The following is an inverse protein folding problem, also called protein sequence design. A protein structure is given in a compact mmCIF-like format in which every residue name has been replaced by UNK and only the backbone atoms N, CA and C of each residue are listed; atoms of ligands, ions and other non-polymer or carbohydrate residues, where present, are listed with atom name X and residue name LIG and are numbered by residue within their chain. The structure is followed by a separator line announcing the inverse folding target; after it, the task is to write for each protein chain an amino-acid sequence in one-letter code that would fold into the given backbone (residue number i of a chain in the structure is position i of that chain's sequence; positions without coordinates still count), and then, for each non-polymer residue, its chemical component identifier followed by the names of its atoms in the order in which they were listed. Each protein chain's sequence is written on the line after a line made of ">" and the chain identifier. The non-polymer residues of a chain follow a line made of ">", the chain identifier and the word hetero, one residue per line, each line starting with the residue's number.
data_IF_699026643375
#
_entry.id   IF_699026643375
#
_cell.length_a   1.000
_cell.length_b   1.000
_cell.length_c   1.000
_cell.angle_alpha   90.00
_cell.angle_beta   90.00
_cell.angle_gamma   90.00
#
_symmetry.space_group_name_H-M   'P 1'
#
loop_
_entity.id
_entity.type
_entity.pdbx_description
1 polymer ?
#
# COMPACT_ATOMS: atom_id res chain seq x y z
N UNK A 1 -10.49 14.99 28.44
CA UNK A 1 -10.95 13.27 28.25
C UNK A 1 -9.94 12.72 27.57
N UNK A 2 -8.55 11.98 28.67
CA UNK A 2 -7.95 11.08 27.89
C UNK A 2 -8.97 9.48 27.42
N UNK A 3 -9.30 9.81 25.94
CA UNK A 3 -9.93 8.72 25.06
C UNK A 3 -8.55 7.61 25.76
N UNK A 4 -8.67 6.36 26.62
CA UNK A 4 -7.97 5.61 27.00
C UNK A 4 -7.76 4.51 25.34
N UNK A 5 -7.11 5.08 24.95
CA UNK A 5 -6.53 4.55 23.23
C UNK A 5 -6.73 2.95 23.51
N UNK A 6 -7.15 2.18 23.38
CA UNK A 6 -7.13 0.70 23.47
C UNK A 6 -5.97 0.09 22.37
N UNK A 7 -4.58 0.17 23.03
CA UNK A 7 -3.66 0.01 21.58
C UNK A 7 -3.36 -1.71 21.55
N UNK A 8 -3.44 -2.58 20.74
CA UNK A 8 -3.25 -3.52 20.40
C UNK A 8 -1.97 -4.18 19.46
N UNK A 9 -2.02 -5.40 19.97
CA UNK A 9 -0.34 -6.04 19.02
C UNK A 9 -0.42 -6.86 17.73
N UNK A 10 0.08 -6.37 16.66
CA UNK A 10 0.09 -6.83 15.63
C UNK A 10 0.81 -7.10 14.73
N UNK A 11 0.86 -8.01 13.43
CA UNK A 11 1.84 -7.55 12.36
C UNK A 11 1.67 -6.95 11.45
N UNK A 12 2.78 -6.21 11.22
CA UNK A 12 2.37 -5.72 9.53
C UNK A 12 2.82 -6.40 8.25
N UNK A 13 2.01 -6.73 7.96
CA UNK A 13 1.69 -7.83 6.62
C UNK A 13 3.12 -7.36 5.21
N UNK A 14 3.40 -6.08 5.51
CA UNK A 14 4.40 -5.31 4.25
C UNK A 14 5.84 -5.98 5.10
N UNK A 15 6.31 -5.59 5.78
CA UNK A 15 7.48 -6.04 6.40
C UNK A 15 7.65 -7.24 7.61
N UNK A 16 6.38 -7.66 7.83
CA UNK A 16 6.24 -8.55 9.06
C UNK A 16 7.00 -8.46 10.12
N UNK A 17 6.91 -6.92 10.50
CA UNK A 17 7.56 -6.63 11.85
C UNK A 17 6.46 -7.10 12.89
N UNK A 18 6.46 -7.33 14.05
CA UNK A 18 4.94 -6.59 15.18
C UNK A 18 5.38 -5.37 15.71
N UNK A 19 3.82 -4.91 15.71
CA UNK A 19 4.11 -3.29 16.15
C UNK A 19 2.47 -3.09 16.86
N UNK A 20 2.44 -1.84 17.55
CA UNK A 20 1.41 -1.55 18.70
C UNK A 20 0.72 -0.90 17.89
N UNK A 21 -0.72 -0.99 17.50
CA UNK A 21 -1.93 0.18 17.02
C UNK A 21 -2.69 0.45 17.42
N UNK A 22 -3.40 1.46 17.01
CA UNK A 22 -4.68 1.62 17.44
C UNK A 22 -5.47 1.24 16.07
N UNK A 23 -6.85 -0.22 16.64
CA UNK A 23 -7.52 -0.72 15.65
C UNK A 23 -8.48 -0.18 14.80
N UNK A 24 -8.97 1.36 15.25
CA UNK A 24 -9.74 2.57 14.70
C UNK A 24 -8.98 3.70 13.84
N UNK A 25 -7.62 3.31 13.67
CA UNK A 25 -6.85 4.61 13.23
C UNK A 25 -5.81 3.62 12.05
N UNK A 26 -5.44 2.56 12.27
CA UNK A 26 -4.23 1.50 11.64
C UNK A 26 -4.92 1.38 10.09
N UNK A 27 -3.94 1.69 9.26
CA UNK A 27 -4.28 1.19 7.90
C UNK A 27 -4.30 -0.08 7.51
N UNK A 28 -5.53 -0.92 6.87
CA UNK A 28 -5.73 -1.59 6.59
C UNK A 28 -6.02 -2.30 5.14
N UNK A 29 -5.81 -3.07 4.92
CA UNK A 29 -5.92 -3.71 3.12
C UNK A 29 -6.95 -5.16 3.45
N UNK A 30 -7.13 -5.37 2.35
CA UNK A 30 -7.41 -6.65 1.88
C UNK A 30 -6.68 -7.12 1.22
N UNK A 31 -6.53 -8.78 1.74
CA UNK A 31 -5.60 -8.98 0.90
C UNK A 31 -6.06 -10.65 0.63
N UNK A 32 -6.34 -11.35 -0.54
CA UNK A 32 -6.70 -12.75 -0.62
C UNK A 32 -5.03 -13.83 -0.34
N UNK A 33 -5.42 -14.48 0.65
CA UNK A 33 -4.21 -15.33 1.24
C UNK A 33 -4.00 -16.29 -0.05
N UNK A 34 -4.70 -16.51 -1.09
CA UNK A 34 -4.16 -17.72 -2.20
C UNK A 34 -3.14 -16.88 -2.67
N UNK A 35 -3.37 -15.80 -3.33
CA UNK A 35 -2.71 -15.17 -4.22
C UNK A 35 -1.63 -13.81 -3.79
N UNK A 36 -1.86 -13.57 -2.33
CA UNK A 36 -0.99 -12.52 -1.77
C UNK A 36 -1.59 -11.17 -2.11
N UNK A 37 -2.51 -10.98 -2.89
CA UNK A 37 -2.62 -9.76 -3.49
C UNK A 37 -4.15 -9.33 -3.29
N UNK A 38 -4.45 -7.66 -3.44
CA UNK A 38 -5.90 -6.95 -3.03
C UNK A 38 -6.73 -8.01 -4.10
N UNK A 39 -7.95 -8.53 -3.35
CA UNK A 39 -8.58 -8.74 -5.07
C UNK A 39 -9.42 -8.04 -5.68
N UNK A 40 -8.78 -8.96 -6.74
CA UNK A 40 -9.13 -7.95 -8.12
C UNK A 40 -7.74 -7.26 -8.76
N UNK A 41 -6.66 -7.37 -7.85
CA UNK A 41 -5.28 -7.52 -8.47
C UNK A 41 -4.73 -8.53 -9.65
N UNK A 42 -4.14 -8.08 -10.15
CA UNK A 42 -3.50 -9.32 -11.12
C UNK A 42 -1.94 -9.41 -11.16
N UNK A 43 -1.84 -10.64 -11.50
CA UNK A 43 0.24 -10.74 -11.21
C UNK A 43 0.64 -9.63 -11.94
N UNK A 44 0.35 -9.57 -12.95
CA UNK A 44 0.87 -8.28 -13.89
C UNK A 44 0.28 -6.96 -13.21
N UNK A 45 -0.51 -6.85 -12.42
CA UNK A 45 -0.71 -5.08 -11.60
C UNK A 45 -1.79 -4.71 -12.52
N UNK A 46 -2.60 -5.37 -13.46
CA UNK A 46 -3.92 -4.81 -13.70
C UNK A 46 -4.88 -5.12 -13.04
N UNK A 47 -5.61 -4.39 -12.98
CA UNK A 47 -6.62 -4.60 -11.72
C UNK A 47 -8.12 -4.97 -12.88
N UNK A 48 -8.57 -6.54 -12.14
CA UNK A 48 -10.25 -6.52 -12.67
C UNK A 48 -11.09 -7.00 -11.60
N UNK A 49 -12.21 -6.76 -12.00
CA UNK A 49 -13.25 -7.31 -11.04
C UNK A 49 -13.27 -8.34 -10.17
N UNK A 50 -13.24 -8.51 -8.87
CA UNK A 50 -12.80 -9.68 -8.27
C UNK A 50 -13.75 -10.76 -8.42
N UNK A 51 -13.38 -11.99 -8.35
CA UNK A 51 -14.55 -13.09 -8.62
C UNK A 51 -15.16 -13.17 -6.47
N UNK A 52 -16.47 -13.94 -6.38
CA UNK A 52 -16.81 -13.64 -5.28
C UNK A 52 -16.13 -14.22 -4.52
N UNK A 53 -15.44 -15.52 -4.42
CA UNK A 53 -14.90 -16.54 -4.11
C UNK A 53 -13.27 -15.75 -3.66
N UNK A 54 -12.84 -14.99 -4.13
CA UNK A 54 -11.49 -13.93 -4.28
C UNK A 54 -11.86 -13.21 -2.89
N UNK A 55 -13.07 -12.49 -2.85
CA UNK A 55 -13.83 -11.51 -2.30
C UNK A 55 -14.46 -11.99 -1.06
N UNK A 56 -14.60 -13.10 -0.52
CA UNK A 56 -15.50 -14.14 0.54
C UNK A 56 -14.30 -14.46 1.30
N UNK A 57 -12.93 -14.71 0.80
CA UNK A 57 -11.49 -15.52 1.39
C UNK A 57 -10.41 -14.11 1.58
N UNK A 58 -10.20 -13.18 1.32
CA UNK A 58 -9.80 -11.97 1.22
C UNK A 58 -9.98 -11.50 2.84
N UNK A 59 -8.71 -11.46 3.42
CA UNK A 59 -8.48 -10.92 4.98
C UNK A 59 -7.94 -9.63 4.78
N UNK A 60 -8.51 -8.95 6.50
CA UNK A 60 -7.93 -7.85 6.33
C UNK A 60 -6.93 -7.88 7.35
N UNK A 61 -5.49 -7.49 6.78
CA UNK A 61 -4.30 -7.38 6.75
C UNK A 61 -3.93 -6.15 7.21
N UNK A 62 -3.04 -5.67 8.28
CA UNK A 62 -2.23 -4.62 8.99
C UNK A 62 -1.15 -4.03 8.61
N UNK A 63 -0.87 -2.81 8.16
CA UNK A 63 0.21 -2.01 7.88
C UNK A 63 0.68 -1.07 8.60
N UNK A 64 1.67 -0.89 9.11
CA UNK A 64 2.50 -0.17 10.12
C UNK A 64 2.77 0.91 9.39
N UNK A 65 2.61 2.22 9.79
CA UNK A 65 2.98 3.58 9.66
C UNK A 65 4.24 4.32 8.52
N UNK A 66 5.54 3.08 8.55
CA UNK A 66 6.64 3.38 8.54
C UNK A 66 6.21 2.57 6.83
N UNK A 67 5.62 1.77 6.55
CA UNK A 67 5.65 0.92 5.04
C UNK A 67 4.36 2.10 4.47
N UNK A 68 3.54 2.67 5.34
CA UNK A 68 2.19 3.53 4.69
C UNK A 68 3.11 4.67 3.99
N UNK A 69 3.71 5.37 4.89
CA UNK A 69 4.97 6.38 4.61
C UNK A 69 6.20 5.81 3.72
N UNK A 70 6.29 4.88 3.48
CA UNK A 70 7.31 4.54 2.01
C UNK A 70 5.95 4.34 1.24
N UNK A 71 5.03 4.03 0.81
CA UNK A 71 4.19 3.62 -0.20
C UNK A 71 3.79 4.80 -0.30
N UNK A 72 3.63 6.21 -0.01
CA UNK A 72 3.20 7.39 -0.23
C UNK A 72 4.29 8.04 -0.49
N UNK A 73 5.65 7.99 -0.46
CA UNK A 73 6.63 8.23 -1.17
C UNK A 73 7.01 8.20 -2.33
N UNK A 74 6.68 6.78 -2.71
CA UNK A 74 7.13 6.05 -3.85
C UNK A 74 5.92 6.48 -4.72
N UNK A 75 4.63 6.63 -4.63
CA UNK A 75 3.34 7.31 -5.41
C UNK A 75 3.80 8.33 -5.69
N UNK A 76 4.08 9.41 -4.72
CA UNK A 76 4.50 10.81 -5.25
C UNK A 76 5.98 10.37 -5.98
N UNK A 77 7.23 9.89 -6.08
CA UNK A 77 7.72 9.73 -6.65
C UNK A 77 7.43 9.37 -8.77
N UNK A 78 6.63 8.11 -8.26
CA UNK A 78 5.86 7.82 -9.87
C UNK A 78 4.77 8.71 -10.68
N UNK A 79 3.75 9.43 -9.51
CA UNK A 79 2.84 10.83 -10.29
C UNK A 79 3.52 11.86 -10.37
N UNK A 80 5.67 12.25 -9.79
CA UNK A 80 6.00 13.11 -10.37
C UNK A 80 6.03 13.17 -11.92
N UNK A 81 5.68 14.10 -12.51
CA UNK A 81 5.79 14.76 -13.99
C UNK A 81 7.48 14.27 -14.27
N UNK A 82 7.39 13.34 -15.09
CA UNK A 82 8.69 13.62 -16.01
C UNK A 82 9.40 15.13 -16.20
N UNK A 83 10.82 15.22 -15.84
CA UNK A 83 11.57 16.28 -15.81
C UNK A 83 11.22 16.05 -17.47
N UNK A 84 10.98 17.69 -18.08
CA UNK A 84 10.80 17.79 -19.16
C UNK A 84 12.69 18.47 -19.34
N UNK A 85 13.19 17.19 -20.28
CA UNK A 85 14.48 17.62 -20.77
C UNK A 85 14.23 18.56 -21.93
N UNK A 86 14.24 19.97 -21.23
CA UNK A 86 14.01 21.21 -22.69
C UNK A 86 15.47 21.08 -22.97
N UNK A 87 15.99 21.05 -24.67
CA UNK A 87 17.17 21.43 -25.01
C UNK A 87 18.26 20.97 -24.83
N UNK A 88 18.66 19.92 -25.47
CA UNK A 88 20.00 20.24 -26.18
C UNK A 88 19.89 21.17 -27.38
N UNK A 89 20.55 21.76 -26.71
CA UNK A 89 21.27 23.11 -27.67
C UNK A 89 22.05 22.82 -28.56
N UNK A 90 22.19 22.22 -29.43
CA UNK A 90 23.14 21.52 -30.63
C UNK A 90 23.83 22.52 -31.06
N UNK A 91 25.38 23.27 -30.68
CA UNK A 91 25.68 24.42 -30.80
C UNK A 91 25.91 23.90 -32.24
N UNK A 92 25.78 24.82 -33.48
CA UNK A 92 26.60 24.58 -34.36
C UNK A 92 27.53 25.42 -34.71
N UNK A 93 29.04 25.09 -34.80
CA UNK A 93 30.59 25.48 -35.15
C UNK A 93 30.65 25.09 -36.21
#
# INVERSE_FOLDING_TARGET
>A
MADEQITTIGRCYVCKRTFSFTPASVMTVMMDPETNLPPGMTLSGNFREPTPEATARSVKEYICSDCVDRAKQLKEFIDSPVPQFDTWQRGDL
#
